data_IF_115316222848
#
_entry.id   IF_115316222848
#
_cell.length_a   1.000
_cell.length_b   1.000
_cell.length_c   1.000
_cell.angle_alpha   90.00
_cell.angle_beta   90.00
_cell.angle_gamma   90.00
#
_symmetry.space_group_name_H-M   'P 1'
#
loop_
_entity.id
_entity.type
_entity.pdbx_description
1 polymer ?
#
# COMPACT_ATOMS: atom_id res chain seq x y z
N UNK A 1 -18.43 10.32 -5.08
CA UNK A 1 -18.93 8.69 -5.43
C UNK A 1 -17.67 8.10 -5.36
N UNK A 2 -16.98 7.51 -4.30
CA UNK A 2 -15.65 7.18 -4.24
C UNK A 2 -15.24 5.87 -4.65
N UNK A 3 -13.92 6.56 -6.12
CA UNK A 3 -13.82 5.02 -6.94
C UNK A 3 -12.22 4.95 -6.12
N UNK A 4 -12.19 3.82 -5.40
CA UNK A 4 -10.97 3.17 -4.68
C UNK A 4 -10.14 2.40 -5.84
N UNK A 5 -8.58 3.25 -6.27
CA UNK A 5 -8.16 2.17 -7.06
C UNK A 5 -6.09 2.37 -6.46
N UNK A 6 -6.21 1.61 -5.61
CA UNK A 6 -4.89 1.70 -4.65
C UNK A 6 -4.02 0.10 -4.89
N UNK A 7 -3.28 0.01 -5.27
CA UNK A 7 -2.44 -1.44 -4.89
C UNK A 7 -2.64 -2.81 -4.96
N UNK A 8 -2.28 -3.51 -6.29
CA UNK A 8 -2.58 -4.55 -6.24
C UNK A 8 -1.07 -5.31 -6.15
N UNK A 9 -0.27 -4.92 -5.74
CA UNK A 9 0.79 -5.73 -4.57
C UNK A 9 1.15 -5.28 -3.09
N UNK A 10 -0.01 -5.27 -2.57
CA UNK A 10 -0.08 -5.19 -0.68
C UNK A 10 -1.82 -5.44 -0.33
N UNK A 11 -2.73 -5.59 -1.56
CA UNK A 11 -3.67 -5.81 -0.68
C UNK A 11 -4.03 -7.50 -0.25
N UNK A 12 -2.86 -8.07 -1.08
CA UNK A 12 -3.04 -9.79 -0.44
C UNK A 12 -2.70 -10.31 0.55
N UNK A 13 -2.40 -9.50 1.43
CA UNK A 13 -1.64 -9.48 2.90
C UNK A 13 -3.56 -9.02 3.90
N UNK A 14 -4.27 -8.16 3.29
CA UNK A 14 -5.04 -7.46 4.08
C UNK A 14 -6.61 -8.14 3.49
N UNK A 15 -6.69 -9.13 2.80
CA UNK A 15 -7.92 -9.90 2.19
C UNK A 15 -7.85 -11.37 2.91
N UNK A 16 -6.77 -11.67 4.08
CA UNK A 16 -7.23 -13.05 4.66
C UNK A 16 -7.80 -13.01 5.77
N UNK A 17 -8.25 -11.56 5.96
CA UNK A 17 -9.16 -11.32 7.31
C UNK A 17 -10.11 -10.31 6.72
N UNK A 18 -10.93 -10.52 6.09
CA UNK A 18 -12.72 -10.15 5.74
C UNK A 18 -13.61 -10.46 4.40
N UNK A 19 -14.27 -11.44 4.67
CA UNK A 19 -15.70 -12.14 4.20
C UNK A 19 -15.18 -13.34 3.46
N UNK A 20 -16.10 -13.88 3.70
CA UNK A 20 -17.47 -15.19 2.08
C UNK A 20 -17.72 -14.43 1.32
N UNK A 21 -17.85 -14.86 0.34
CA UNK A 21 -18.38 -15.00 -0.89
C UNK A 21 -17.87 -13.35 -2.22
N UNK A 22 -17.73 -14.09 -3.50
CA UNK A 22 -18.46 -13.63 -4.33
C UNK A 22 -18.53 -14.23 -5.60
N UNK A 23 -19.45 -14.86 -6.29
CA UNK A 23 -18.75 -15.56 -7.82
C UNK A 23 -18.69 -14.58 -9.26
N UNK A 24 -18.45 -13.99 -9.03
CA UNK A 24 -18.59 -12.46 -9.98
C UNK A 24 -16.99 -12.12 -11.22
N UNK A 25 -16.09 -12.73 -10.19
CA UNK A 25 -14.30 -12.71 -10.73
C UNK A 25 -14.13 -13.14 -12.10
N UNK A 26 -15.66 -14.25 -12.20
CA UNK A 26 -14.92 -14.80 -13.48
C UNK A 26 -15.23 -14.11 -14.73
N UNK A 27 -16.20 -13.31 -14.75
CA UNK A 27 -17.10 -12.59 -16.00
C UNK A 27 -15.83 -11.18 -16.25
N UNK A 28 -15.25 -11.11 -14.82
CA UNK A 28 -14.99 -9.82 -14.72
C UNK A 28 -13.23 -10.06 -15.64
N UNK A 29 -12.62 -11.55 -15.38
CA UNK A 29 -11.47 -11.96 -15.89
C UNK A 29 -11.72 -12.43 -17.39
N UNK A 30 -12.70 -12.70 -17.91
CA UNK A 30 -12.95 -13.04 -19.29
C UNK A 30 -13.07 -11.86 -20.15
N UNK A 31 -13.91 -10.76 -19.15
CA UNK A 31 -13.87 -9.53 -20.45
C UNK A 31 -12.47 -9.04 -19.85
N UNK A 32 -11.47 -8.80 -19.43
CA UNK A 32 -10.11 -8.51 -19.08
C UNK A 32 -9.03 -8.92 -20.19
N UNK A 33 -9.28 -10.01 -20.48
CA UNK A 33 -8.70 -10.98 -21.48
C UNK A 33 -8.91 -10.87 -22.89
N UNK A 34 -10.06 -10.80 -22.87
CA UNK A 34 -10.43 -9.98 -24.10
C UNK A 34 -9.92 -8.73 -24.48
N UNK A 35 -10.37 -8.03 -23.73
CA UNK A 35 -9.68 -6.46 -24.05
C UNK A 35 -8.22 -6.59 -23.88
N UNK A 36 -7.57 -7.47 -23.38
CA UNK A 36 -6.00 -7.47 -23.46
C UNK A 36 -5.68 -8.27 -24.78
N UNK A 37 -6.19 -9.23 -25.76
CA UNK A 37 -6.49 -9.72 -26.87
C UNK A 37 -5.90 -8.92 -27.96
N UNK A 38 -7.86 -7.85 -27.81
CA UNK A 38 -7.70 -6.98 -29.05
C UNK A 38 -7.03 -5.42 -29.26
N UNK A 39 -6.38 -5.25 -27.83
CA UNK A 39 -5.62 -4.31 -28.03
C UNK A 39 -4.14 -4.03 -28.18
N UNK A 40 -3.21 -5.46 -28.12
CA UNK A 40 -1.74 -5.51 -28.26
C UNK A 40 -0.78 -4.73 -27.46
N UNK A 41 -1.39 -4.04 -26.81
CA UNK A 41 -0.59 -3.48 -25.48
C UNK A 41 -1.51 -2.94 -24.40
N UNK A 42 -1.52 -3.11 -23.47
CA UNK A 42 -1.59 -2.68 -21.81
C UNK A 42 -0.30 -2.57 -20.81
N UNK A 43 0.24 -3.56 -21.07
CA UNK A 43 1.52 -3.55 -20.57
C UNK A 43 2.94 -4.46 -21.19
N UNK A 44 3.48 -3.24 -21.54
CA UNK A 44 5.28 -3.48 -22.29
C UNK A 44 5.87 -3.39 -20.94
N UNK A 45 6.71 -5.04 -20.87
CA UNK A 45 7.28 -5.47 -20.30
C UNK A 45 8.91 -5.77 -20.57
N UNK A 46 10.02 -4.79 -20.18
CA UNK A 46 11.29 -5.53 -20.56
C UNK A 46 11.60 -6.43 -19.05
N UNK A 47 12.61 -7.15 -19.75
CA UNK A 47 13.11 -8.16 -18.22
C UNK A 47 14.92 -7.92 -19.09
N UNK A 48 15.32 -7.97 -17.65
CA UNK A 48 17.24 -7.89 -17.68
C UNK A 48 17.29 -8.99 -16.38
N UNK A 49 18.76 -9.70 -16.63
CA UNK A 49 18.97 -10.23 -15.36
C UNK A 49 20.68 -9.58 -15.18
N UNK A 50 20.89 -9.25 -14.09
CA UNK A 50 22.30 -8.25 -14.15
C UNK A 50 22.42 -8.97 -12.50
N UNK A 51 23.77 -9.53 -12.64
CA UNK A 51 24.55 -10.26 -11.13
C UNK A 51 23.85 -10.66 -10.27
N UNK A 52 22.67 -11.75 -10.65
CA UNK A 52 22.01 -12.65 -9.91
C UNK A 52 20.60 -11.98 -9.69
N UNK A 53 20.09 -10.53 -9.77
CA UNK A 53 19.25 -10.03 -9.97
C UNK A 53 18.32 -10.13 -11.11
N UNK A 54 16.76 -10.01 -11.21
CA UNK A 54 16.02 -10.33 -12.03
C UNK A 54 15.24 -8.55 -12.02
N UNK A 55 15.42 -7.93 -13.05
CA UNK A 55 15.04 -6.56 -13.17
C UNK A 55 13.64 -6.79 -14.10
N UNK A 56 12.47 -6.21 -13.74
CA UNK A 56 10.82 -6.59 -14.34
C UNK A 56 10.57 -5.02 -14.94
N UNK A 57 10.74 -3.89 -16.29
CA UNK A 57 10.18 -3.03 -16.11
C UNK A 57 9.32 -2.99 -17.22
N UNK A 58 7.59 -2.07 -16.28
CA UNK A 58 6.50 -2.60 -16.99
C UNK A 58 5.85 -1.34 -16.70
N UNK A 59 5.07 -1.38 -18.17
CA UNK A 59 4.20 -0.23 -18.40
C UNK A 59 2.84 -0.74 -18.57
N UNK A 60 1.92 0.24 -17.67
CA UNK A 60 0.70 -0.07 -17.88
C UNK A 60 -0.13 1.40 -18.09
N UNK A 61 -1.26 1.32 -18.73
CA UNK A 61 -1.96 2.49 -19.32
C UNK A 61 -3.62 1.73 -18.32
N UNK A 62 -3.41 2.54 -17.28
CA UNK A 62 -4.84 2.34 -16.55
C UNK A 62 -6.34 2.28 -16.80
N UNK A 63 -7.16 1.19 -16.92
CA UNK A 63 -8.32 1.31 -17.13
C UNK A 63 -9.26 2.00 -16.17
N UNK A 64 -10.47 3.40 -16.95
CA UNK A 64 -10.79 3.69 -15.58
C UNK A 64 -12.56 3.16 -16.22
N UNK A 65 -13.81 3.92 -15.44
CA UNK A 65 -14.71 3.25 -15.14
C UNK A 65 -15.43 2.48 -16.29
N UNK A 66 -15.80 1.27 -16.47
CA UNK A 66 -16.30 0.57 -17.58
C UNK A 66 -15.61 -0.23 -18.39
N UNK A 67 -13.99 -0.43 -17.76
CA UNK A 67 -13.21 -0.87 -18.49
C UNK A 67 -12.86 0.04 -19.57
N UNK A 68 -12.42 1.44 -19.72
CA UNK A 68 -12.52 2.28 -20.84
C UNK A 68 -10.41 2.55 -20.52
N UNK A 69 -9.90 2.84 -21.58
CA UNK A 69 -8.84 3.63 -21.36
C UNK A 69 -8.52 4.91 -20.93
N UNK A 70 -7.98 4.70 -19.67
CA UNK A 70 -8.37 6.25 -18.92
C UNK A 70 -6.60 6.81 -19.46
N UNK A 71 -6.70 8.14 -19.08
CA UNK A 71 -5.16 8.78 -19.31
C UNK A 71 -4.27 8.80 -18.77
N UNK A 72 -4.42 7.69 -17.51
CA UNK A 72 -3.28 7.14 -16.20
C UNK A 72 -2.57 6.58 -16.75
N UNK A 73 -0.81 6.79 -16.93
CA UNK A 73 -0.54 5.66 -17.34
C UNK A 73 0.71 5.33 -15.69
N UNK A 74 1.13 4.07 -15.39
CA UNK A 74 1.90 3.71 -14.38
C UNK A 74 3.23 2.73 -14.76
N UNK A 75 3.85 3.53 -14.71
CA UNK A 75 5.80 2.46 -15.08
C UNK A 75 5.76 1.64 -12.99
N UNK A 76 6.23 0.67 -13.71
CA UNK A 76 6.77 -0.20 -12.43
C UNK A 76 7.93 -0.88 -12.78
N UNK A 77 8.54 -0.07 -11.76
CA UNK A 77 10.08 -1.38 -12.10
C UNK A 77 10.29 -2.59 -10.62
N UNK A 78 10.44 -3.45 -11.04
CA UNK A 78 10.55 -4.79 -10.00
C UNK A 78 12.06 -5.08 -10.50
N UNK A 79 12.28 -4.78 -9.14
CA UNK A 79 14.05 -6.04 -8.91
C UNK A 79 13.46 -6.98 -7.56
N UNK A 80 14.09 -8.32 -8.30
CA UNK A 80 14.31 -9.14 -7.51
C UNK A 80 15.26 -10.21 -7.42
N UNK A 81 15.58 -10.96 -6.47
CA UNK A 81 16.80 -11.49 -5.86
C UNK A 81 16.74 -12.73 -5.07
N UNK A 82 16.71 -13.81 -5.61
CA UNK A 82 16.36 -15.16 -5.49
C UNK A 82 17.15 -15.41 -3.35
N UNK A 83 18.26 -14.48 -3.55
CA UNK A 83 18.91 -14.94 -2.01
C UNK A 83 18.77 -14.03 -0.97
N UNK A 84 18.30 -12.36 -1.31
CA UNK A 84 18.51 -11.36 -0.51
C UNK A 84 17.04 -10.79 -0.55
N UNK A 85 16.54 -9.77 -1.42
CA UNK A 85 15.30 -8.93 -1.18
C UNK A 85 14.19 -9.20 -2.48
N UNK A 86 13.35 -8.18 -2.76
CA UNK A 86 12.95 -8.05 -3.38
C UNK A 86 12.56 -6.17 -3.28
N UNK A 87 12.68 -5.12 -4.10
CA UNK A 87 12.39 -3.69 -4.72
C UNK A 87 11.56 -3.77 -5.71
N UNK A 88 10.70 -2.44 -4.93
CA UNK A 88 9.40 -2.31 -6.04
C UNK A 88 9.15 -0.90 -6.58
N UNK A 89 9.46 -0.30 -7.43
CA UNK A 89 8.58 1.07 -7.53
C UNK A 89 8.10 0.87 -8.50
N UNK A 90 6.94 2.65 -8.30
CA UNK A 90 5.79 2.65 -8.98
C UNK A 90 6.07 3.97 -8.95
N UNK A 91 5.31 4.72 -10.54
CA UNK A 91 5.53 5.85 -10.65
C UNK A 91 3.99 6.12 -11.42
N UNK A 92 2.95 7.16 -11.48
CA UNK A 92 1.73 7.05 -12.00
C UNK A 92 1.93 8.66 -12.40
N UNK A 93 1.26 9.22 -13.21
CA UNK A 93 1.03 10.27 -14.18
C UNK A 93 -0.27 11.23 -13.58
N UNK A 94 -1.04 10.43 -13.42
CA UNK A 94 -1.78 10.94 -11.99
C UNK A 94 -2.18 11.83 -10.99
N UNK A 95 -2.27 12.54 -10.64
CA UNK A 95 -0.97 13.06 -9.17
C UNK A 95 -2.05 12.65 -8.12
N UNK A 96 -3.39 12.35 -8.61
CA UNK A 96 -4.29 11.87 -7.06
C UNK A 96 -3.65 10.32 -7.19
N UNK A 97 -2.72 9.76 -7.72
CA UNK A 97 -2.22 8.38 -6.96
C UNK A 97 -1.17 8.50 -6.11
N UNK A 98 -0.40 7.97 -5.64
CA UNK A 98 0.46 7.44 -4.76
C UNK A 98 1.92 6.99 -5.83
N UNK A 99 2.77 7.81 -5.92
CA UNK A 99 4.05 7.49 -6.36
C UNK A 99 5.15 6.94 -5.20
N UNK A 100 5.61 5.91 -5.38
CA UNK A 100 6.85 5.69 -4.48
C UNK A 100 7.54 3.87 -4.82
N UNK A 101 8.24 3.70 -3.36
CA UNK A 101 9.67 2.48 -3.57
C UNK A 101 8.74 1.74 -2.29
N UNK A 102 9.41 0.18 -2.43
CA UNK A 102 9.13 -0.58 -1.35
C UNK A 102 10.22 -1.62 -1.64
N UNK A 103 10.63 -2.15 -0.20
CA UNK A 103 11.44 -3.04 -0.11
C UNK A 103 11.07 -4.33 0.65
N UNK A 104 11.11 -5.32 0.27
CA UNK A 104 10.48 -6.43 0.37
C UNK A 104 10.93 -7.64 1.33
N UNK A 105 10.77 -8.35 2.22
CA UNK A 105 11.52 -9.80 2.52
C UNK A 105 10.95 -10.52 1.41
N UNK A 106 11.54 -11.23 0.90
CA UNK A 106 12.02 -12.58 -0.17
C UNK A 106 10.83 -13.52 0.39
N UNK A 107 10.60 -14.09 1.42
CA UNK A 107 10.42 -15.57 1.83
C UNK A 107 8.73 -15.19 2.01
N UNK A 108 8.36 -14.09 2.68
CA UNK A 108 6.86 -13.65 3.08
C UNK A 108 5.97 -12.51 2.03
N UNK A 109 6.58 -11.56 1.29
CA UNK A 109 6.26 -10.92 0.47
C UNK A 109 6.04 -9.42 1.22
N UNK A 110 6.68 -9.23 2.79
CA UNK A 110 6.33 -8.59 3.98
C UNK A 110 7.13 -7.34 3.48
N UNK A 111 6.88 -6.21 3.23
CA UNK A 111 7.23 -5.10 3.03
C UNK A 111 8.41 -4.71 4.37
N UNK A 112 9.56 -4.41 4.13
CA UNK A 112 10.38 -4.16 4.85
C UNK A 112 9.91 -2.93 5.38
N UNK A 113 10.19 -1.93 4.35
CA UNK A 113 10.15 -0.49 4.11
C UNK A 113 9.48 -0.06 3.04
N UNK A 114 8.43 1.25 2.95
CA UNK A 114 8.11 1.90 1.79
C UNK A 114 8.36 3.04 2.14
N UNK A 115 8.31 4.06 1.16
CA UNK A 115 8.14 5.68 1.01
C UNK A 115 7.15 5.94 -0.21
N UNK A 116 6.76 7.28 0.61
CA UNK A 116 6.09 7.44 -1.08
C UNK A 116 5.30 9.17 -1.18
N UNK A 117 4.91 9.32 -2.16
CA UNK A 117 4.38 10.82 -2.51
C UNK A 117 3.25 10.29 -2.14
N UNK A 118 2.33 10.63 -1.89
CA UNK A 118 0.68 10.37 -1.10
C UNK A 118 -0.20 11.11 -1.89
N UNK A 119 0.47 12.59 -1.94
CA UNK A 119 -0.46 13.34 -2.39
C UNK A 119 -0.21 14.07 -3.78
N UNK A 120 1.20 12.88 -4.54
CA UNK A 120 1.13 13.64 -6.04
C UNK A 120 2.24 14.75 -6.11
N UNK A 121 2.27 15.87 -5.58
CA UNK A 121 3.41 16.84 -5.25
C UNK A 121 4.44 16.71 -6.19
N UNK A 122 5.38 15.93 -5.67
CA UNK A 122 6.47 15.25 -6.16
C UNK A 122 7.35 15.02 -4.52
N UNK A 123 7.13 15.06 -3.67
CA UNK A 123 7.71 15.28 -2.53
C UNK A 123 7.47 13.84 -1.54
N UNK A 124 8.03 13.28 -1.25
CA UNK A 124 7.89 12.01 -0.62
C UNK A 124 7.00 12.47 1.15
N UNK A 125 6.02 12.04 1.32
CA UNK A 125 5.66 12.28 2.63
C UNK A 125 4.89 10.95 2.98
N UNK A 126 5.45 10.22 3.03
CA UNK A 126 5.01 8.97 3.77
C UNK A 126 5.90 8.07 3.82
N UNK A 127 6.63 7.52 4.77
CA UNK A 127 7.27 6.40 5.22
C UNK A 127 6.74 5.09 6.18
N UNK A 128 6.35 3.69 5.93
CA UNK A 128 6.27 2.83 6.58
C UNK A 128 7.64 1.56 7.13
N UNK A 129 7.49 1.39 7.78
CA UNK A 129 8.70 0.31 8.19
C UNK A 129 7.69 -0.38 9.42
N UNK A 130 8.11 -2.03 8.66
CA UNK A 130 7.96 -3.34 9.53
C UNK A 130 9.23 -3.39 10.40
N UNK A 131 8.71 -3.68 11.93
CA UNK A 131 9.70 -4.71 12.56
C UNK A 131 9.46 -6.02 12.57
N UNK A 132 9.94 -6.58 12.10
CA UNK A 132 9.99 -8.79 12.17
C UNK A 132 10.69 -9.08 12.75
N UNK A 133 10.99 -10.61 13.05
CA UNK A 133 11.44 -11.23 13.84
C UNK A 133 12.80 -12.29 13.24
N UNK A 134 13.24 -13.14 13.88
CA UNK A 134 14.43 -13.61 13.38
C UNK A 134 13.58 -14.62 11.80
N UNK A 135 12.43 -15.05 11.73
CA UNK A 135 12.24 -15.95 10.91
C UNK A 135 11.25 -15.06 10.00
N UNK A 136 11.31 -13.85 10.10
CA UNK A 136 10.46 -12.85 9.13
C UNK A 136 9.01 -12.60 9.00
N UNK A 137 8.36 -13.16 10.07
CA UNK A 137 7.03 -12.89 10.73
C UNK A 137 6.82 -11.48 11.52
N UNK A 138 5.90 -10.82 10.73
CA UNK A 138 5.36 -9.30 11.29
C UNK A 138 5.42 -9.46 12.70
N UNK A 139 5.99 -8.50 13.35
CA UNK A 139 5.92 -8.09 14.69
C UNK A 139 4.82 -6.75 14.55
N UNK A 140 5.46 -5.89 14.66
CA UNK A 140 4.83 -4.29 14.19
C UNK A 140 4.96 -3.61 12.93
N UNK A 141 4.25 -2.68 12.62
CA UNK A 141 5.08 -1.54 12.05
C UNK A 141 4.61 -0.21 12.31
N UNK A 142 5.40 0.64 11.75
CA UNK A 142 5.25 2.23 12.01
C UNK A 142 4.91 3.26 10.86
N UNK A 143 4.11 4.15 10.98
CA UNK A 143 4.13 4.66 10.12
C UNK A 143 4.44 6.39 10.37
N UNK A 144 5.03 7.20 10.08
CA UNK A 144 4.97 8.92 9.85
C UNK A 144 4.62 9.39 8.74
N UNK A 145 3.73 10.41 8.49
CA UNK A 145 3.00 10.48 8.00
C UNK A 145 3.38 12.51 7.61
N UNK A 146 3.97 12.61 6.58
CA UNK A 146 4.74 13.91 6.47
C UNK A 146 6.10 13.46 6.18
N UNK A 147 6.68 12.74 6.81
CA UNK A 147 8.01 12.13 6.93
C UNK A 147 8.89 13.32 7.65
N UNK A 148 8.29 13.83 8.65
CA UNK A 148 8.76 14.69 9.24
C UNK A 148 9.86 14.18 10.49
N UNK A 149 10.25 13.10 10.80
CA UNK A 149 10.83 12.25 11.79
C UNK A 149 9.99 11.93 13.19
N UNK A 150 8.63 12.38 13.25
CA UNK A 150 7.80 11.73 14.21
C UNK A 150 6.71 10.91 13.78
N UNK A 151 6.78 9.87 13.91
CA UNK A 151 6.25 8.46 14.15
C UNK A 151 4.86 8.70 14.42
N UNK A 152 3.67 8.58 13.87
CA UNK A 152 2.33 9.13 13.85
C UNK A 152 1.47 7.89 14.00
N UNK A 153 1.82 6.81 13.47
CA UNK A 153 1.22 5.38 14.02
C UNK A 153 2.13 4.45 14.43
N UNK A 154 1.78 3.29 14.73
CA UNK A 154 2.00 1.92 15.33
C UNK A 154 0.83 1.41 15.62
N UNK A 155 1.31 -0.17 15.48
CA UNK A 155 0.63 -1.43 15.58
C UNK A 155 1.35 -2.67 15.59
N UNK A 156 1.08 -3.29 16.78
CA UNK A 156 1.77 -4.48 17.30
C UNK A 156 0.70 -5.44 17.40
N UNK A 157 1.45 -6.28 15.99
CA UNK A 157 0.28 -7.54 15.66
C UNK A 157 0.21 -8.24 16.57
N UNK A 158 0.67 -8.84 17.28
CA UNK A 158 1.24 -10.07 18.70
C UNK A 158 0.43 -9.11 19.57
N UNK A 159 0.22 -8.07 20.35
CA UNK A 159 -0.69 -7.97 21.23
C UNK A 159 -1.90 -7.41 20.46
N UNK A 160 -2.63 -7.15 19.21
CA UNK A 160 -3.52 -6.63 18.96
C UNK A 160 -3.86 -5.03 18.87
N UNK A 161 -2.88 -4.21 19.73
CA UNK A 161 -2.62 -2.71 19.75
C UNK A 161 -1.88 -2.48 18.72
N UNK A 162 -2.84 -0.73 18.52
CA UNK A 162 -2.37 0.73 17.99
C UNK A 162 -2.66 1.35 18.54
N UNK A 163 -1.36 2.43 18.00
CA UNK A 163 -1.06 3.62 19.09
C UNK A 163 -1.35 4.89 18.15
N UNK A 164 -1.36 5.68 17.98
CA UNK A 164 -1.64 6.95 17.73
C UNK A 164 -0.67 7.95 18.53
N UNK A 165 0.39 8.63 17.90
CA UNK A 165 0.67 10.28 18.41
C UNK A 165 -0.17 11.17 18.42
N UNK A 166 -0.43 11.37 19.54
CA UNK A 166 -1.78 12.47 19.03
C UNK A 166 -1.32 13.76 20.80
N UNK A 167 -1.30 14.82 20.11
CA UNK A 167 -1.41 15.96 21.41
C UNK A 167 -0.22 15.75 22.09
N UNK A 168 1.49 15.33 21.54
CA UNK A 168 2.52 15.10 22.03
C UNK A 168 2.33 13.80 23.28
N UNK A 169 1.70 13.07 22.92
CA UNK A 169 1.24 11.70 23.32
C UNK A 169 1.43 10.75 22.94
N UNK A 170 1.53 9.29 23.27
CA UNK A 170 0.85 8.01 23.10
C UNK A 170 -0.11 7.65 23.28
N UNK A 171 -1.17 7.56 22.35
CA UNK A 171 -1.93 7.09 22.60
C UNK A 171 -2.93 5.63 22.13
N UNK A 172 -3.13 4.78 23.36
CA UNK A 172 -3.32 3.21 23.01
C UNK A 172 -4.70 3.08 21.94
N UNK A 173 -5.17 2.06 21.22
CA UNK A 173 -6.27 1.91 20.70
C UNK A 173 -6.97 0.98 21.55
N UNK A 174 -8.23 1.38 21.93
CA UNK A 174 -9.15 0.88 22.42
C UNK A 174 -10.40 0.19 21.18
N UNK A 175 -10.65 -0.87 20.68
CA UNK A 175 -11.33 -1.27 20.05
C UNK A 175 -13.15 -2.21 20.48
N UNK A 176 -14.03 -1.43 19.82
CA UNK A 176 -14.71 -1.47 20.33
C UNK A 176 -16.31 -1.45 19.29
N UNK A 177 -17.17 -2.04 19.32
CA UNK A 177 -17.88 -1.83 18.26
C UNK A 177 -18.37 -1.08 17.51
N UNK A 178 -17.99 -1.29 15.75
CA UNK A 178 -17.57 -0.12 15.11
C UNK A 178 -16.50 0.31 14.61
N UNK A 179 -15.28 0.13 15.50
CA UNK A 179 -13.81 0.47 15.14
C UNK A 179 -12.78 -0.02 16.08
N UNK A 180 -12.05 0.72 15.68
CA UNK A 180 -10.62 1.00 16.75
C UNK A 180 -10.90 2.46 17.18
N UNK A 181 -10.80 3.32 17.84
CA UNK A 181 -10.80 4.48 18.90
C UNK A 181 -9.37 4.97 20.09
N UNK A 182 -8.98 5.98 20.03
CA UNK A 182 -8.14 6.63 20.88
C UNK A 182 -9.07 7.50 21.80
N UNK A 183 -8.94 6.95 23.04
CA UNK A 183 -9.51 7.43 24.46
C UNK A 183 -8.36 8.50 25.04
N UNK A 184 -9.40 10.09 25.79
CA UNK A 184 -8.62 10.55 26.61
C UNK A 184 -9.48 11.62 27.36
N UNK A 185 -9.56 11.48 28.57
CA UNK A 185 -10.80 11.64 29.38
C UNK A 185 -11.60 11.20 28.91
N UNK A 186 -12.95 12.24 28.82
CA UNK A 186 -14.29 11.82 28.30
C UNK A 186 -14.62 11.88 26.84
N UNK A 187 -13.32 12.25 26.14
CA UNK A 187 -13.24 12.47 24.39
C UNK A 187 -12.80 11.45 23.95
N UNK A 188 -13.24 10.97 22.80
CA UNK A 188 -13.08 9.22 21.78
C UNK A 188 -12.82 9.26 20.61
N UNK A 189 -12.00 9.35 19.93
CA UNK A 189 -12.45 9.97 18.39
C UNK A 189 -11.38 8.81 18.10
N UNK A 190 -12.24 8.32 16.69
CA UNK A 190 -11.85 7.28 15.41
C UNK A 190 -10.25 7.55 15.24
N UNK A 191 -9.67 6.27 15.04
CA UNK A 191 -8.23 6.06 14.65
C UNK A 191 -8.09 7.03 13.01
N UNK A 192 -9.22 6.46 12.37
CA UNK A 192 -9.33 7.70 10.86
C UNK A 192 -9.15 8.59 10.94
N UNK A 193 -10.04 9.61 11.89
CA UNK A 193 -10.44 10.91 12.26
C UNK A 193 -9.08 11.69 13.06
N UNK A 194 -8.45 10.86 13.71
CA UNK A 194 -7.61 11.74 14.54
C UNK A 194 -6.51 11.83 13.54
N UNK A 195 -6.06 10.34 12.24
CA UNK A 195 -4.93 10.99 11.33
C UNK A 195 -5.62 12.06 10.31
N UNK A 196 -6.87 12.03 9.94
CA UNK A 196 -7.46 13.13 9.29
C UNK A 196 -6.84 14.20 9.79
N UNK A 197 -6.99 14.77 11.12
CA UNK A 197 -6.84 15.98 11.98
C UNK A 197 -5.85 16.22 11.88
N UNK A 198 -4.45 14.96 11.98
CA UNK A 198 -2.88 15.63 11.82
C UNK A 198 -2.63 16.21 10.44
N UNK A 199 -3.60 15.88 9.27
CA UNK A 199 -3.47 16.54 7.54
C UNK A 199 -2.32 14.99 7.08
N UNK A 200 -2.82 13.85 7.98
CA UNK A 200 -1.78 12.57 7.70
C UNK A 200 -3.03 11.50 7.15
N UNK A 201 -3.24 11.81 6.09
CA UNK A 201 -4.82 10.51 5.43
C UNK A 201 -3.64 10.72 3.73
N UNK A 202 -3.41 9.90 3.38
CA UNK A 202 -3.42 9.83 1.77
C UNK A 202 -4.64 9.72 0.97
N UNK A 203 -4.63 11.30 0.04
CA UNK A 203 -5.95 11.38 -0.17
C UNK A 203 -6.75 10.22 -1.12
#
# INVERSE_FOLDING_TARGET
>A
MKMRYLLIGSLLSFSSLAFDKQPDDKKLIDKLAKLLEEKGAFKSISNAELDGFKMESAFYNALGKGLKPSKTTTHSLFISNQKTMNVSLSVDDNKENSNGVSIYQKNTGQSYVSVSDSDGDGVLDFITYSILDKDGKLLSSVEDFGMDGQIDFKIDFVKKTAWVFWENEWRESVREEGGAFIQFGDKKIAISDALKILGRYSR
#
